data_IF_356436151696
#
_entry.id   IF_356436151696
#
_cell.length_a   1.000
_cell.length_b   1.000
_cell.length_c   1.000
_cell.angle_alpha   90.00
_cell.angle_beta   90.00
_cell.angle_gamma   90.00
#
_symmetry.space_group_name_H-M   'P 1'
#
loop_
_entity.id
_entity.type
_entity.pdbx_description
1 polymer ?
#
# COMPACT_ATOMS: atom_id res chain seq x y z
N UNK A 1 47.76 0.00 25.31
CA UNK A 1 46.52 0.64 24.41
C UNK A 1 47.45 1.63 23.95
N UNK A 2 47.85 1.13 22.93
CA UNK A 2 48.30 1.50 21.51
C UNK A 2 47.72 2.53 20.81
N UNK A 3 47.68 4.11 20.70
CA UNK A 3 47.43 4.66 19.93
C UNK A 3 47.67 4.50 19.00
N UNK A 4 46.00 4.37 17.61
CA UNK A 4 46.20 4.27 16.09
C UNK A 4 46.72 5.73 15.57
N UNK A 5 47.15 6.56 15.80
CA UNK A 5 47.83 8.35 15.29
C UNK A 5 49.28 7.44 14.52
N UNK A 6 49.52 6.69 15.04
CA UNK A 6 51.49 6.73 14.53
C UNK A 6 51.97 5.92 13.18
N UNK A 7 50.39 5.75 12.40
CA UNK A 7 51.02 4.95 11.16
C UNK A 7 50.78 6.08 10.30
N UNK A 8 50.06 6.81 9.88
CA UNK A 8 49.75 7.91 8.73
C UNK A 8 50.86 9.37 8.85
N UNK A 9 51.67 9.31 9.60
CA UNK A 9 52.52 10.25 9.62
C UNK A 9 54.39 9.64 8.56
N UNK A 10 54.12 8.52 8.93
CA UNK A 10 55.44 7.55 7.88
C UNK A 10 55.13 7.86 6.82
N UNK A 11 53.86 7.77 6.06
CA UNK A 11 53.36 7.86 4.92
C UNK A 11 53.96 8.49 3.75
N UNK A 12 53.54 9.63 4.70
CA UNK A 12 54.01 11.77 3.62
C UNK A 12 55.30 11.75 3.43
N UNK A 13 55.89 11.15 3.93
CA UNK A 13 57.36 12.01 4.46
C UNK A 13 58.61 11.66 3.07
N UNK A 14 58.01 10.59 2.22
CA UNK A 14 58.66 10.88 0.75
C UNK A 14 58.10 11.58 -0.47
N UNK A 15 58.91 12.07 -1.03
CA UNK A 15 58.47 13.20 -2.32
C UNK A 15 57.63 12.36 -3.44
N UNK A 16 58.31 10.77 -3.54
CA UNK A 16 57.81 10.31 -4.48
C UNK A 16 56.66 9.27 -4.49
N UNK A 17 56.33 9.33 -3.16
CA UNK A 17 55.13 8.73 -2.31
C UNK A 17 53.94 9.27 -2.46
N UNK A 18 54.11 10.62 -1.98
CA UNK A 18 53.21 12.10 -2.21
C UNK A 18 52.59 12.48 -3.79
N UNK A 19 53.63 12.58 -4.22
CA UNK A 19 53.24 12.08 -5.70
C UNK A 19 52.67 11.43 -6.58
N UNK A 20 52.99 9.93 -6.10
CA UNK A 20 52.20 9.06 -6.06
C UNK A 20 50.26 8.90 -5.95
N UNK A 21 50.55 9.05 -4.84
CA UNK A 21 49.31 9.42 -3.72
C UNK A 21 48.41 10.45 -4.97
N UNK A 22 49.24 11.71 -5.01
CA UNK A 22 48.10 12.54 -5.69
C UNK A 22 47.94 12.08 -7.48
N UNK A 23 48.30 11.43 -7.64
CA UNK A 23 48.21 10.94 -8.77
C UNK A 23 47.08 9.98 -8.83
N UNK A 24 47.00 9.07 -8.08
CA UNK A 24 45.82 8.25 -7.53
C UNK A 24 44.47 8.82 -7.25
N UNK A 25 44.95 10.09 -6.51
CA UNK A 25 43.52 10.49 -5.90
C UNK A 25 43.18 11.31 -6.71
N UNK A 26 43.70 12.13 -7.87
CA UNK A 26 43.36 12.40 -8.76
C UNK A 26 42.37 11.51 -9.97
N UNK A 27 43.20 10.32 -10.42
CA UNK A 27 42.41 9.43 -11.24
C UNK A 27 41.25 9.32 -10.48
N UNK A 28 40.98 8.56 -9.20
CA UNK A 28 39.93 7.99 -8.21
C UNK A 28 38.78 9.11 -8.94
N UNK A 29 38.73 10.45 -8.10
CA UNK A 29 38.35 11.65 -8.74
C UNK A 29 37.50 11.79 -10.11
N UNK A 30 38.72 11.32 -10.99
CA UNK A 30 37.88 11.73 -12.33
C UNK A 30 36.96 10.31 -12.72
N UNK A 31 37.33 9.48 -12.24
CA UNK A 31 36.39 7.72 -12.47
C UNK A 31 35.58 8.21 -11.84
N UNK A 32 35.26 8.64 -10.62
CA UNK A 32 33.80 9.10 -9.86
C UNK A 32 33.29 10.07 -10.64
N UNK A 33 33.94 11.40 -10.93
CA UNK A 33 33.11 12.47 -11.53
C UNK A 33 32.31 11.64 -12.98
N UNK A 34 33.75 11.33 -13.94
CA UNK A 34 32.49 10.73 -14.60
C UNK A 34 31.49 9.40 -14.97
N UNK A 35 31.65 8.37 -14.05
CA UNK A 35 30.56 8.00 -13.27
C UNK A 35 29.07 8.75 -12.64
N UNK A 36 29.14 9.09 -12.06
CA UNK A 36 28.52 10.48 -11.55
C UNK A 36 27.65 11.13 -13.08
N UNK A 37 28.74 11.34 -13.82
CA UNK A 37 27.50 12.26 -14.75
C UNK A 37 27.17 11.33 -15.62
N UNK A 38 27.48 10.00 -15.98
CA UNK A 38 27.07 9.30 -17.00
C UNK A 38 26.05 8.60 -16.08
N UNK A 39 25.82 8.31 -14.86
CA UNK A 39 24.30 8.48 -13.85
C UNK A 39 23.80 9.43 -14.08
N UNK A 40 23.71 10.57 -14.18
CA UNK A 40 22.74 12.02 -14.19
C UNK A 40 22.73 12.23 -15.83
N UNK A 41 23.84 11.66 -16.64
CA UNK A 41 23.28 12.53 -18.33
C UNK A 41 22.28 11.23 -18.94
N UNK A 42 23.22 9.82 -18.90
CA UNK A 42 22.40 8.97 -19.33
C UNK A 42 21.23 8.14 -18.80
N UNK A 43 21.26 7.94 -17.46
CA UNK A 43 19.62 7.48 -16.68
C UNK A 43 19.56 8.61 -17.15
N UNK A 44 18.45 8.55 -17.95
CA UNK A 44 17.02 9.99 -18.62
C UNK A 44 16.76 10.29 -17.20
N UNK A 45 16.54 11.70 -17.10
CA UNK A 45 15.37 12.12 -16.55
C UNK A 45 14.34 11.39 -16.24
N UNK A 46 13.70 10.98 -15.52
CA UNK A 46 12.11 10.32 -15.98
C UNK A 46 11.72 11.01 -16.08
N UNK A 47 11.34 10.98 -17.61
CA UNK A 47 10.56 11.17 -18.43
C UNK A 47 9.75 12.94 -18.21
N UNK A 48 10.22 13.38 -18.46
CA UNK A 48 9.39 15.15 -18.27
C UNK A 48 7.84 14.72 -19.06
N UNK A 49 7.21 14.92 -18.26
CA UNK A 49 5.87 14.18 -19.09
C UNK A 49 6.04 15.50 -20.30
N UNK A 50 6.34 14.59 -21.92
CA UNK A 50 5.78 14.82 -22.83
C UNK A 50 4.54 14.63 -22.84
N UNK A 51 3.60 16.13 -23.24
CA UNK A 51 2.45 16.21 -23.23
C UNK A 51 2.49 16.26 -25.15
N UNK A 52 2.91 14.86 -25.44
CA UNK A 52 2.57 14.34 -26.75
C UNK A 52 0.97 14.32 -26.99
N UNK A 53 0.13 15.20 -27.08
CA UNK A 53 -1.12 15.28 -27.49
C UNK A 53 -1.02 13.78 -28.51
N UNK A 54 -1.72 12.83 -28.06
CA UNK A 54 -1.90 11.70 -29.00
C UNK A 54 -2.76 11.64 -29.53
N UNK A 55 -2.49 12.28 -30.75
CA UNK A 55 -3.74 12.12 -31.82
C UNK A 55 -4.68 10.73 -31.86
N UNK A 56 -4.34 9.46 -31.07
CA UNK A 56 -5.18 8.64 -31.25
C UNK A 56 -6.49 8.62 -30.99
N UNK A 57 -7.28 8.44 -31.40
CA UNK A 57 -8.73 8.49 -30.39
C UNK A 57 -8.73 8.25 -29.09
N UNK A 58 -9.21 8.78 -28.19
CA UNK A 58 -9.63 7.95 -26.93
C UNK A 58 -10.38 6.74 -27.10
N UNK A 59 -9.54 5.77 -26.44
CA UNK A 59 -10.05 4.59 -26.32
C UNK A 59 -11.27 4.91 -25.21
N UNK A 60 -12.36 4.27 -25.95
CA UNK A 60 -13.33 4.42 -24.80
C UNK A 60 -13.62 3.00 -23.65
N UNK A 61 -13.38 3.62 -22.97
CA UNK A 61 -13.16 2.34 -21.52
C UNK A 61 -14.73 2.13 -21.47
N UNK A 62 -14.99 0.66 -22.31
CA UNK A 62 -16.29 -0.05 -22.44
C UNK A 62 -15.87 -0.51 -20.57
N UNK A 63 -16.94 -0.16 -20.00
CA UNK A 63 -17.28 -0.82 -18.23
C UNK A 63 -17.42 -2.36 -18.56
N UNK A 64 -16.33 -2.87 -17.70
CA UNK A 64 -16.81 -4.16 -17.95
C UNK A 64 -18.51 -4.44 -17.45
N UNK A 65 -18.62 -5.69 -17.81
CA UNK A 65 -19.97 -6.09 -17.76
C UNK A 65 -20.25 -6.46 -16.08
N UNK A 66 -21.13 -5.59 -15.54
CA UNK A 66 -21.31 -6.33 -14.14
C UNK A 66 -22.23 -7.16 -14.08
N UNK A 67 -22.13 -7.83 -12.96
CA UNK A 67 -22.43 -8.91 -12.32
C UNK A 67 -23.22 -9.36 -11.24
N UNK A 68 -24.50 -10.04 -10.91
CA UNK A 68 -25.23 -10.11 -9.88
C UNK A 68 -24.49 -10.25 -8.56
N UNK A 69 -23.80 -10.04 -7.29
CA UNK A 69 -23.52 -10.04 -6.14
C UNK A 69 -23.80 -11.70 -5.65
N UNK A 70 -22.95 -12.67 -5.66
CA UNK A 70 -23.39 -13.99 -4.89
C UNK A 70 -23.31 -13.36 -3.32
N UNK A 71 -23.68 -15.08 -3.11
CA UNK A 71 -23.99 -15.30 -1.31
C UNK A 71 -22.59 -15.16 -0.81
N UNK A 72 -21.32 -16.13 -1.78
CA UNK A 72 -20.08 -16.46 -1.51
C UNK A 72 -19.42 -14.60 -1.29
N UNK A 73 -19.72 -13.91 -2.21
CA UNK A 73 -18.87 -12.45 -1.64
C UNK A 73 -19.59 -12.06 -0.24
N UNK A 74 -20.86 -12.14 0.11
CA UNK A 74 -21.71 -11.61 0.78
C UNK A 74 -21.40 -12.41 2.19
N UNK A 75 -20.55 -13.45 2.30
CA UNK A 75 -20.34 -14.35 3.49
C UNK A 75 -18.96 -13.83 3.80
N UNK A 76 -17.76 -13.65 2.78
CA UNK A 76 -16.53 -13.34 2.71
C UNK A 76 -16.72 -12.26 3.36
N UNK A 77 -17.61 -11.17 3.23
CA UNK A 77 -17.63 -9.57 3.17
C UNK A 77 -18.27 -9.77 4.95
N UNK A 78 -19.30 -10.76 5.30
CA UNK A 78 -19.47 -10.75 6.49
C UNK A 78 -18.22 -11.70 8.01
N UNK A 79 -17.23 -12.69 6.89
CA UNK A 79 -16.70 -13.16 7.38
C UNK A 79 -15.43 -12.18 8.24
N UNK A 80 -14.69 -11.48 7.27
CA UNK A 80 -14.35 -10.50 7.43
C UNK A 80 -14.28 -9.47 8.49
N UNK A 81 -15.61 -8.49 8.42
CA UNK A 81 -15.87 -7.78 9.54
C UNK A 81 -15.78 -8.96 10.87
N UNK A 82 -16.27 -10.19 10.99
CA UNK A 82 -16.32 -10.56 12.58
C UNK A 82 -14.29 -11.01 12.59
N UNK A 83 -14.19 -11.24 11.66
CA UNK A 83 -12.06 -11.92 12.11
C UNK A 83 -11.60 -10.69 12.36
N UNK A 84 -11.26 -9.75 10.96
CA UNK A 84 -10.45 -8.98 10.94
C UNK A 84 -11.15 -7.29 11.93
N UNK A 85 -12.10 -6.94 11.49
CA UNK A 85 -12.84 -5.62 12.13
C UNK A 85 -13.16 -5.37 13.23
N UNK A 86 -13.49 -6.62 14.13
CA UNK A 86 -14.17 -6.72 14.72
C UNK A 86 -12.90 -7.68 16.32
N UNK A 87 -11.96 -8.07 15.18
CA UNK A 87 -10.99 -8.51 15.89
C UNK A 87 -10.69 -10.06 16.60
N UNK A 88 -12.16 -10.81 16.62
CA UNK A 88 -12.47 -11.64 17.00
C UNK A 88 -11.38 -12.57 16.55
N UNK A 89 -10.92 -12.61 15.40
CA UNK A 89 -10.05 -14.04 15.00
C UNK A 89 -9.08 -13.61 13.88
N UNK A 90 -7.99 -12.71 14.16
CA UNK A 90 -7.29 -12.12 13.12
C UNK A 90 -6.26 -13.11 12.70
N UNK A 91 -5.72 -14.24 12.96
CA UNK A 91 -5.33 -15.37 12.23
C UNK A 91 -6.30 -15.94 10.82
N UNK A 92 -7.56 -16.62 11.56
CA UNK A 92 -8.63 -16.53 10.14
C UNK A 92 -8.70 -15.31 9.19
N UNK A 93 -8.57 -14.12 9.69
CA UNK A 93 -8.32 -12.55 8.77
C UNK A 93 -7.36 -13.10 7.57
N UNK A 94 -6.92 -13.82 7.93
CA UNK A 94 -5.07 -13.44 7.08
C UNK A 94 -5.36 -14.43 5.96
N UNK A 95 -5.97 -15.20 5.94
CA UNK A 95 -6.36 -16.24 4.88
C UNK A 95 -7.30 -15.80 3.49
N UNK A 96 -8.11 -14.89 4.50
CA UNK A 96 -9.23 -14.02 3.35
C UNK A 96 -8.65 -12.71 2.76
N UNK A 97 -7.84 -12.50 3.36
CA UNK A 97 -7.50 -10.83 2.91
C UNK A 97 -6.52 -11.07 1.53
N UNK A 98 -6.81 -10.26 0.54
CA UNK A 98 -5.44 -10.13 -0.22
C UNK A 98 -4.43 -9.33 -0.06
N UNK A 99 -3.38 -9.67 -1.19
CA UNK A 99 -1.60 -9.38 -0.70
C UNK A 99 -1.99 -7.83 -0.40
N UNK A 100 -2.96 -7.43 -1.70
CA UNK A 100 -3.10 -5.63 -1.77
C UNK A 100 -3.24 -5.03 -0.64
N UNK A 101 -4.27 -5.65 0.23
CA UNK A 101 -5.13 -4.92 1.66
C UNK A 101 -4.02 -5.36 2.60
N UNK A 102 -3.30 -6.50 2.42
CA UNK A 102 -1.98 -6.72 3.23
C UNK A 102 -0.35 -5.58 3.56
N UNK A 103 -0.69 -5.55 2.11
CA UNK A 103 0.97 -4.45 1.90
C UNK A 103 2.44 -5.55 1.93
N UNK A 104 3.17 -5.23 3.27
CA UNK A 104 4.71 -5.60 3.27
C UNK A 104 4.32 -6.48 4.58
N UNK A 105 3.34 -6.73 5.21
CA UNK A 105 3.37 -7.91 6.23
C UNK A 105 3.20 -8.92 6.46
N UNK A 106 4.33 -9.65 6.83
CA UNK A 106 4.53 -11.08 7.46
C UNK A 106 3.27 -11.60 8.15
N UNK A 107 3.04 -12.87 8.18
CA UNK A 107 1.87 -13.56 8.96
C UNK A 107 2.45 -13.16 10.82
N UNK A 108 3.44 -13.00 10.96
CA UNK A 108 4.18 -12.64 12.29
C UNK A 108 3.76 -11.41 12.76
N UNK A 109 3.91 -10.73 11.84
CA UNK A 109 3.60 -9.22 11.90
C UNK A 109 2.34 -9.36 11.85
N UNK A 110 1.22 -9.68 11.12
CA UNK A 110 -0.15 -9.80 11.14
C UNK A 110 -0.90 -10.29 12.54
N UNK A 111 -0.35 -11.21 12.84
CA UNK A 111 -0.72 -11.98 13.98
C UNK A 111 -0.42 -10.90 15.20
N UNK A 112 0.17 -9.72 15.15
CA UNK A 112 0.20 -8.92 16.47
C UNK A 112 -1.06 -8.40 16.75
N UNK A 113 -1.82 -8.07 15.65
CA UNK A 113 -3.27 -7.23 15.58
C UNK A 113 -2.68 -5.43 14.99
N UNK A 114 -1.49 -5.74 14.93
CA UNK A 114 -1.48 -4.12 14.54
C UNK A 114 -1.14 -4.24 12.48
N UNK A 115 -2.76 -4.18 12.28
CA UNK A 115 -2.67 -4.42 10.46
C UNK A 115 -3.70 -3.16 10.30
N UNK A 116 -3.36 -2.96 8.81
CA UNK A 116 -4.03 -2.00 8.40
C UNK A 116 -5.93 -2.25 7.90
N UNK A 117 -6.30 -2.62 8.90
CA UNK A 117 -7.76 -2.73 9.28
C UNK A 117 -8.23 -1.65 10.56
N UNK A 118 -8.64 -0.61 10.08
CA UNK A 118 -9.62 0.06 10.82
C UNK A 118 -10.17 -1.16 11.86
N UNK A 119 -10.61 -1.19 12.83
CA UNK A 119 -11.26 -2.03 14.20
C UNK A 119 -12.30 -1.12 13.95
N UNK A 120 -13.65 -1.74 14.56
CA UNK A 120 -14.80 -0.90 14.56
C UNK A 120 -15.29 -2.35 15.68
N UNK A 121 -15.98 -2.00 17.02
CA UNK A 121 -16.99 -3.07 17.61
C UNK A 121 -18.54 -3.19 17.17
N UNK A 122 -18.88 -3.65 16.18
CA UNK A 122 -20.30 -3.53 15.68
C UNK A 122 -21.27 -4.44 16.12
N UNK A 123 -22.22 -3.97 16.34
CA UNK A 123 -23.52 -4.91 17.31
C UNK A 123 -23.98 -5.72 16.06
N UNK A 124 -24.30 -5.11 14.71
CA UNK A 124 -24.66 -5.32 13.76
C UNK A 124 -24.03 -6.54 12.68
N UNK A 125 -22.46 -6.94 13.25
CA UNK A 125 -21.93 -7.59 12.15
C UNK A 125 -22.70 -8.65 11.45
N UNK A 126 -23.29 -9.70 12.05
CA UNK A 126 -24.26 -10.85 11.46
C UNK A 126 -24.84 -10.09 10.55
N UNK A 127 -25.70 -9.10 10.88
CA UNK A 127 -26.90 -8.74 10.34
C UNK A 127 -26.98 -7.68 8.88
N UNK A 128 -25.85 -7.04 9.29
CA UNK A 128 -25.29 -5.74 8.36
C UNK A 128 -25.71 -6.67 6.82
N UNK A 129 -26.79 -5.53 6.44
CA UNK A 129 -27.03 -5.45 4.81
C UNK A 129 -25.73 -4.69 4.13
N UNK A 130 -25.36 -5.24 2.77
CA UNK A 130 -24.40 -4.65 2.00
C UNK A 130 -25.11 -3.85 0.90
N UNK A 131 -25.04 -2.59 0.66
CA UNK A 131 -25.44 -2.00 -0.96
C UNK A 131 -23.85 -2.41 -1.95
N UNK A 132 -24.42 -2.49 -3.10
CA UNK A 132 -23.32 -3.13 -3.92
C UNK A 132 -22.92 -1.39 -4.56
N UNK A 133 -21.82 -1.25 -4.73
CA UNK A 133 -21.30 0.32 -5.26
C UNK A 133 -20.90 -0.48 -6.72
N UNK A 134 -20.03 -1.37 -7.06
CA UNK A 134 -20.68 -1.77 -8.22
C UNK A 134 -20.08 -3.67 -8.12
N UNK A 135 -19.98 -4.44 -9.27
CA UNK A 135 -19.32 -5.49 -8.65
C UNK A 135 -19.33 -5.73 -10.94
N UNK A 136 -18.17 -6.25 -10.72
CA UNK A 136 -17.79 -7.38 -11.86
C UNK A 136 -16.97 -8.37 -11.84
N UNK A 137 -16.96 -8.89 -12.70
CA UNK A 137 -16.43 -10.73 -12.36
C UNK A 137 -14.99 -10.81 -11.70
N UNK A 138 -14.37 -9.88 -11.68
CA UNK A 138 -13.25 -9.88 -11.07
C UNK A 138 -12.59 -8.69 -9.60
N UNK A 139 -14.13 -8.24 -9.55
CA UNK A 139 -13.84 -7.14 -8.55
C UNK A 139 -15.23 -7.19 -8.26
N UNK A 140 -15.47 -6.33 -6.83
CA UNK A 140 -16.64 -5.98 -6.53
C UNK A 140 -16.41 -4.82 -5.01
N UNK A 141 -17.25 -3.50 -5.34
CA UNK A 141 -16.99 -3.14 -4.15
C UNK A 141 -18.35 -2.47 -3.25
N UNK A 142 -18.72 -2.81 -2.08
CA UNK A 142 -19.46 -3.03 -1.32
C UNK A 142 -19.43 -1.79 -0.25
N UNK A 143 -20.90 -1.18 -0.11
CA UNK A 143 -20.72 -0.32 1.43
C UNK A 143 -21.75 -1.32 2.46
N UNK A 144 -21.46 -0.92 3.27
CA UNK A 144 -21.80 -0.99 5.03
C UNK A 144 -21.95 -0.40 5.92
N UNK A 145 -22.95 -0.22 6.32
CA UNK A 145 -23.71 0.61 7.70
C UNK A 145 -23.64 -0.61 8.84
N UNK A 146 -22.25 0.23 9.71
CA UNK A 146 -21.98 -0.67 11.15
C UNK A 146 -22.80 0.46 12.38
N UNK A 147 -23.33 -0.08 12.91
CA UNK A 147 -23.81 -0.02 14.24
C UNK A 147 -22.79 0.10 15.49
N UNK A 148 -22.46 0.87 16.14
CA UNK A 148 -21.20 0.50 17.38
C UNK A 148 -22.02 0.11 17.95
N UNK A 149 -21.38 -1.06 18.85
CA UNK A 149 -21.96 -1.54 20.46
C UNK A 149 -21.86 -0.79 20.92
N UNK A 150 -22.40 -0.56 22.29
CA UNK A 150 -22.96 -0.07 23.31
C UNK A 150 -21.85 -0.04 23.69
N UNK A 151 -20.96 0.94 24.49
CA UNK A 151 -19.65 0.94 25.37
C UNK A 151 -18.71 0.62 25.32
N UNK A 152 -18.02 0.38 23.96
CA UNK A 152 -17.04 -0.27 23.42
C UNK A 152 -16.16 0.72 22.17
N UNK A 153 -17.58 1.09 21.70
CA UNK A 153 -17.09 2.57 20.94
C UNK A 153 -17.89 3.78 20.66
N UNK A 154 -17.67 4.88 21.35
CA UNK A 154 -17.71 6.32 21.17
C UNK A 154 -18.15 6.70 19.72
N UNK A 155 -18.03 6.16 18.59
CA UNK A 155 -18.06 6.44 17.09
C UNK A 155 -19.43 6.11 16.91
N UNK A 156 -20.48 7.27 16.27
CA UNK A 156 -21.64 6.64 15.78
C UNK A 156 -21.75 5.45 15.17
N UNK A 157 -23.10 5.45 14.16
CA UNK A 157 -22.88 4.60 12.60
C UNK A 157 -21.76 4.96 11.89
N UNK A 158 -21.24 3.96 11.19
CA UNK A 158 -20.69 4.39 10.21
C UNK A 158 -20.84 4.00 9.23
N UNK A 159 -20.96 4.13 8.12
CA UNK A 159 -20.74 3.63 6.40
C UNK A 159 -18.95 3.03 6.43
N UNK A 160 -18.59 1.88 5.79
CA UNK A 160 -17.39 1.50 5.42
C UNK A 160 -17.86 1.08 3.74
N UNK A 161 -16.85 1.25 2.79
CA UNK A 161 -16.31 0.44 1.73
C UNK A 161 -15.65 -1.18 2.23
N UNK A 162 -16.25 -1.84 2.06
CA UNK A 162 -15.32 -3.40 1.47
C UNK A 162 -15.05 -3.48 -0.21
N UNK A 163 -13.81 -3.94 -0.03
CA UNK A 163 -13.59 -3.98 -1.87
C UNK A 163 -13.28 -5.58 -1.48
N UNK A 164 -13.54 -6.34 -2.52
CA UNK A 164 -13.29 -7.74 -3.02
C UNK A 164 -12.40 -7.88 -4.09
N UNK A 165 -11.65 -8.79 -4.44
CA UNK A 165 -11.25 -8.90 -5.67
C UNK A 165 -10.37 -10.45 -5.83
N UNK A 166 -10.37 -11.03 -6.85
CA UNK A 166 -10.11 -12.55 -7.47
C UNK A 166 -8.30 -12.44 -7.23
N UNK A 167 -7.59 -12.97 -6.66
CA UNK A 167 -6.55 -14.06 -6.30
C UNK A 167 -6.56 -14.12 -7.48
N UNK A 168 -5.25 -13.67 -8.54
CA UNK A 168 -4.28 -13.12 -9.30
C UNK A 168 -5.09 -12.54 -10.72
N UNK A 169 -6.87 -11.66 -10.08
CA UNK A 169 -7.26 -10.98 -11.17
C UNK A 169 -7.67 -12.43 -12.13
N UNK A 170 -7.85 -13.42 -11.71
CA UNK A 170 -8.88 -14.65 -13.09
C UNK A 170 -9.79 -14.85 -12.29
N UNK A 171 -10.96 -14.49 -13.40
CA UNK A 171 -12.50 -15.20 -12.87
C UNK A 171 -12.73 -16.20 -12.15
N UNK A 172 -11.93 -16.93 -12.36
CA UNK A 172 -12.29 -18.60 -11.73
C UNK A 172 -11.10 -18.37 -9.87
N UNK A 173 -10.34 -17.34 -10.09
CA UNK A 173 -10.17 -17.27 -8.73
C UNK A 173 -10.98 -17.22 -7.64
N UNK A 174 -10.00 -17.61 -6.11
CA UNK A 174 -10.69 -17.16 -5.11
C UNK A 174 -11.13 -15.74 -5.02
N UNK A 175 -12.53 -15.47 -4.02
CA UNK A 175 -12.14 -14.01 -3.79
C UNK A 175 -11.75 -13.92 -2.46
N UNK A 176 -10.94 -12.46 -1.99
CA UNK A 176 -10.44 -12.06 -1.06
C UNK A 176 -10.74 -10.73 -0.88
N UNK A 177 -10.80 -10.05 0.50
CA UNK A 177 -10.78 -8.81 0.56
C UNK A 177 -9.75 -8.01 0.19
N UNK A 178 -9.91 -7.38 -0.71
CA UNK A 178 -8.85 -5.75 -0.49
C UNK A 178 -8.95 -5.04 -0.30
N UNK A 179 -9.82 -3.88 -0.01
CA UNK A 179 -10.20 -2.71 0.91
C UNK A 179 -10.51 -2.54 1.76
N UNK A 180 -10.43 -1.98 2.59
CA UNK A 180 -11.13 -1.70 4.06
C UNK A 180 -10.98 -0.24 4.49
N UNK A 181 -11.55 0.91 4.17
CA UNK A 181 -12.12 2.39 4.81
C UNK A 181 -13.47 2.72 5.31
N UNK A 182 -13.56 3.40 6.25
CA UNK A 182 -14.51 4.18 6.21
C UNK A 182 -14.62 4.99 5.05
N UNK A 183 -15.99 5.37 4.92
CA UNK A 183 -16.69 6.24 4.33
C UNK A 183 -16.70 7.67 4.84
N UNK A 184 -14.98 8.70 5.06
CA UNK A 184 -15.59 9.76 5.25
C UNK A 184 -16.16 11.22 4.71
N UNK A 185 -17.30 11.52 5.40
CA UNK A 185 -17.56 13.01 4.87
C UNK A 185 -16.48 13.60 4.85
N UNK A 186 -15.95 14.63 3.92
CA UNK A 186 -15.31 15.51 4.18
C UNK A 186 -15.84 16.78 4.65
N UNK A 187 -15.17 17.12 6.24
CA UNK A 187 -15.40 18.38 6.92
C UNK A 187 -16.50 19.32 6.09
N UNK A 188 -17.31 19.82 5.75
CA UNK A 188 -17.86 20.69 5.03
C UNK A 188 -17.71 21.99 6.23
N UNK A 189 -16.89 23.15 5.64
CA UNK A 189 -16.38 24.06 6.55
C UNK A 189 -17.70 25.14 6.90
N UNK A 190 -18.13 25.42 7.91
CA UNK A 190 -19.39 25.81 8.62
C UNK A 190 -19.01 27.32 8.45
N UNK A 191 -20.29 27.89 7.41
CA UNK A 191 -19.93 29.31 6.97
C UNK A 191 -20.09 30.08 8.24
N UNK A 192 -19.04 30.59 8.04
CA UNK A 192 -18.82 31.87 9.01
C UNK A 192 -19.86 32.97 8.76
N UNK A 193 -20.69 32.92 9.62
CA UNK A 193 -21.89 33.79 9.45
C UNK A 193 -21.70 35.21 10.07
#
# INVERSE_FOLDING_TARGET
MASPSGILHGFLNSPRKQRRFMIVSAAVLIIGVAAFISMVVFKGTPNAFTDTISNKPATLYHPDKTVKLSAEERRLAREFIKTAVERKNIDAAYAIVHPDLKGTLTRKQWDTGNIPVVSYAAENADTAAFTVDYSFKTSALLEVDLVARPGKDQRPELRFYIGLKRAGGKPNGRWLINYWQPHWRPPVPEAVG
#
